data_IF_408341706248
#
_entry.id   IF_408341706248
#
_cell.length_a   1.000
_cell.length_b   1.000
_cell.length_c   1.000
_cell.angle_alpha   90.00
_cell.angle_beta   90.00
_cell.angle_gamma   90.00
#
_symmetry.space_group_name_H-M   'P 1'
#
loop_
_entity.id
_entity.type
_entity.pdbx_description
1 polymer ?
#
# COMPACT_ATOMS: atom_id res chain seq x y z
N UNK A 1 20.91 46.06 21.34
CA UNK A 1 20.65 45.62 21.89
C UNK A 1 19.52 44.71 21.27
N UNK A 2 20.15 43.47 21.17
CA UNK A 2 19.38 42.52 20.05
C UNK A 2 19.47 41.26 21.65
N UNK A 3 18.32 41.14 21.61
CA UNK A 3 17.38 40.24 22.81
C UNK A 3 17.74 38.47 22.41
N UNK A 4 18.57 37.68 22.63
CA UNK A 4 18.80 36.23 21.88
C UNK A 4 17.19 35.53 22.34
N UNK A 5 16.50 35.03 21.14
CA UNK A 5 15.34 34.17 21.52
C UNK A 5 15.69 32.62 22.12
N UNK A 6 15.66 32.30 23.58
CA UNK A 6 15.41 31.12 24.33
C UNK A 6 15.88 29.52 23.15
N UNK A 7 16.90 28.95 23.31
CA UNK A 7 16.14 27.50 22.62
C UNK A 7 15.15 26.85 23.09
N UNK A 8 14.72 27.03 24.18
CA UNK A 8 13.78 26.30 24.90
C UNK A 8 12.45 25.95 24.29
N UNK A 9 12.46 26.84 23.09
CA UNK A 9 10.98 27.01 21.99
C UNK A 9 11.19 26.45 20.78
N UNK A 10 11.66 24.96 20.73
CA UNK A 10 11.93 24.33 19.99
C UNK A 10 10.54 23.24 19.49
N UNK A 11 10.09 23.17 18.67
CA UNK A 11 9.18 22.30 18.47
C UNK A 11 9.22 20.75 18.57
N UNK A 12 9.05 19.73 19.33
CA UNK A 12 9.61 18.65 19.45
C UNK A 12 9.39 17.44 18.03
N UNK A 13 8.92 18.04 16.74
CA UNK A 13 9.11 17.47 16.04
C UNK A 13 10.67 17.11 15.12
N UNK A 14 11.04 18.22 15.41
CA UNK A 14 12.48 18.74 14.74
C UNK A 14 13.60 17.13 14.80
N UNK A 15 12.97 16.38 15.91
CA UNK A 15 14.10 15.28 16.36
C UNK A 15 13.89 13.85 15.46
N UNK A 16 12.64 13.66 15.18
CA UNK A 16 12.22 12.18 14.58
C UNK A 16 12.57 11.98 12.99
N UNK A 17 13.51 12.25 12.19
CA UNK A 17 13.93 12.68 10.54
C UNK A 17 14.93 12.63 9.57
N UNK A 18 15.60 11.05 10.53
CA UNK A 18 16.97 10.88 9.51
C UNK A 18 17.08 9.45 10.10
N UNK A 19 16.93 8.59 8.98
CA UNK A 19 16.90 7.18 8.52
C UNK A 19 16.66 6.87 7.55
N UNK A 20 17.08 6.94 6.54
CA UNK A 20 16.87 6.38 4.99
C UNK A 20 17.55 6.98 3.97
N UNK A 21 19.27 7.78 4.07
CA UNK A 21 19.76 7.88 2.62
C UNK A 21 20.88 6.98 3.15
N UNK A 22 21.48 6.39 1.44
CA UNK A 22 22.65 5.83 1.86
C UNK A 22 23.63 6.79 0.76
N UNK A 23 25.30 6.71 0.67
CA UNK A 23 26.07 7.00 1.13
C UNK A 23 26.02 8.02 -0.69
N UNK A 24 25.47 7.29 -1.72
CA UNK A 24 25.39 8.33 -3.02
C UNK A 24 24.40 9.11 -3.22
N UNK A 25 23.70 9.29 -2.54
CA UNK A 25 22.33 10.14 -2.53
C UNK A 25 22.87 11.56 -2.08
N UNK A 26 23.12 12.69 -3.09
CA UNK A 26 23.26 14.14 -3.04
C UNK A 26 22.92 14.38 -1.56
N UNK A 27 23.86 14.93 -1.14
CA UNK A 27 23.37 15.27 1.16
C UNK A 27 22.76 16.39 1.15
N UNK A 28 22.59 17.29 0.01
CA UNK A 28 21.94 18.08 0.53
C UNK A 28 20.57 18.40 -0.51
N UNK A 29 19.40 18.92 0.01
CA UNK A 29 18.29 19.49 -0.01
C UNK A 29 17.31 19.18 -0.67
N UNK A 30 17.08 17.74 -0.05
CA UNK A 30 15.30 16.83 0.25
C UNK A 30 14.88 17.42 1.60
N UNK A 31 13.98 18.44 1.69
CA UNK A 31 13.14 18.37 3.18
C UNK A 31 12.07 17.21 2.55
N UNK A 32 12.50 16.07 3.73
CA UNK A 32 11.72 15.37 3.80
C UNK A 32 10.63 15.74 4.35
N UNK A 33 9.28 15.97 3.74
CA UNK A 33 8.27 16.20 4.46
C UNK A 33 8.26 15.74 5.81
N UNK A 34 7.68 16.84 6.56
CA UNK A 34 7.21 16.39 7.99
C UNK A 34 6.15 16.03 8.00
N UNK A 35 6.31 14.43 8.47
CA UNK A 35 5.19 13.74 8.34
C UNK A 35 4.00 14.35 9.78
N UNK A 36 2.94 14.49 9.21
CA UNK A 36 1.64 15.65 9.66
C UNK A 36 1.56 14.43 10.80
N UNK A 37 1.16 14.69 12.24
CA UNK A 37 0.90 13.63 13.50
C UNK A 37 -0.73 13.10 13.25
N UNK A 38 -0.99 11.78 13.31
CA UNK A 38 -2.17 11.36 13.98
C UNK A 38 -2.43 11.42 15.27
N UNK A 39 -3.83 11.78 15.17
CA UNK A 39 -4.13 12.28 16.40
C UNK A 39 -5.22 10.99 16.88
N UNK A 40 -5.19 10.52 18.38
CA UNK A 40 -5.65 9.68 18.96
C UNK A 40 -6.31 10.52 20.18
N UNK A 41 -7.55 9.87 20.40
CA UNK A 41 -8.52 10.51 21.14
C UNK A 41 -9.40 9.30 21.30
N UNK A 42 -8.84 8.77 22.22
CA UNK A 42 -9.40 7.71 23.53
C UNK A 42 -10.12 7.68 24.84
N UNK A 43 -11.43 7.40 25.00
CA UNK A 43 -11.65 7.61 26.47
C UNK A 43 -10.32 6.77 27.46
N UNK A 44 -10.31 5.79 27.37
CA UNK A 44 -9.05 5.53 28.17
C UNK A 44 -7.82 6.10 27.72
N UNK A 45 -6.97 6.86 28.77
CA UNK A 45 -6.02 7.24 28.25
C UNK A 45 -4.68 6.73 28.68
N UNK A 46 -4.85 5.68 29.29
CA UNK A 46 -3.45 4.99 29.23
C UNK A 46 -3.30 4.24 27.88
N UNK A 47 -4.52 3.27 27.58
CA UNK A 47 -4.48 3.07 26.19
C UNK A 47 -3.64 4.08 25.10
N UNK A 48 -4.58 5.04 24.95
CA UNK A 48 -4.09 5.95 23.87
C UNK A 48 -2.54 6.18 24.03
N UNK A 49 -1.75 6.57 25.15
CA UNK A 49 -0.76 6.53 25.29
C UNK A 49 0.26 5.36 25.01
N UNK A 50 -0.10 4.26 25.91
CA UNK A 50 0.46 3.20 24.94
C UNK A 50 0.48 2.74 23.26
N UNK A 51 -0.89 2.91 22.57
CA UNK A 51 -1.21 2.99 21.04
C UNK A 51 0.25 4.13 21.09
N UNK A 52 -0.09 5.43 20.94
CA UNK A 52 1.18 6.07 20.86
C UNK A 52 2.25 6.08 20.99
N UNK A 53 2.98 5.38 21.63
CA UNK A 53 4.44 5.11 21.80
C UNK A 53 4.30 3.73 21.02
N UNK A 54 3.77 2.56 20.54
CA UNK A 54 3.81 1.66 19.88
C UNK A 54 3.90 2.16 18.46
N UNK A 55 3.15 3.37 18.12
CA UNK A 55 3.10 3.25 16.68
C UNK A 55 4.33 4.59 16.34
N UNK A 56 4.82 5.37 16.84
CA UNK A 56 6.05 6.12 17.18
C UNK A 56 6.77 5.46 17.12
N UNK A 57 7.32 4.09 17.62
CA UNK A 57 8.36 3.40 17.58
C UNK A 57 8.27 2.65 15.75
N UNK A 58 6.81 2.52 15.48
CA UNK A 58 7.07 2.80 13.76
C UNK A 58 7.17 3.95 13.24
N UNK A 59 7.68 4.87 13.69
CA UNK A 59 7.79 5.93 13.09
C UNK A 59 6.62 6.65 12.41
N UNK A 60 5.54 6.56 13.07
CA UNK A 60 4.37 7.39 12.74
C UNK A 60 4.26 8.64 13.48
N UNK A 61 4.60 10.06 13.48
CA UNK A 61 3.98 11.09 14.51
C UNK A 61 2.36 10.20 15.09
N UNK A 62 2.75 10.55 15.94
CA UNK A 62 1.27 10.15 17.31
C UNK A 62 1.40 11.32 18.01
N UNK A 63 -0.06 11.97 18.22
CA UNK A 63 -0.29 13.08 19.17
C UNK A 63 -1.56 12.21 20.12
N UNK A 64 -1.27 11.90 21.25
CA UNK A 64 -2.64 11.67 21.75
C UNK A 64 -3.16 12.91 22.90
N UNK A 65 -4.13 12.79 23.07
CA UNK A 65 -5.35 14.49 23.03
C UNK A 65 -6.42 13.71 24.17
N UNK A 66 -6.20 14.65 25.38
CA UNK A 66 -7.02 13.91 26.25
C UNK A 66 -8.26 14.62 26.94
N UNK A 67 -8.39 15.86 25.96
CA UNK A 67 -9.54 16.45 26.34
C UNK A 67 -10.01 16.93 24.61
N UNK A 68 -11.33 17.82 24.68
CA UNK A 68 -11.52 18.42 23.11
C UNK A 68 -10.77 19.76 23.13
N UNK A 69 -10.90 20.58 24.52
CA UNK A 69 -9.64 21.70 24.38
C UNK A 69 -8.78 21.76 23.71
N UNK A 70 -7.99 20.51 24.26
CA UNK A 70 -6.10 19.95 24.11
C UNK A 70 -6.57 20.27 22.56
N UNK A 71 -7.25 19.30 21.83
CA UNK A 71 -7.87 18.73 20.28
C UNK A 71 -8.57 20.18 19.56
N UNK A 72 -9.15 20.80 20.08
CA UNK A 72 -9.30 21.97 18.88
C UNK A 72 -8.02 23.13 19.05
N UNK A 73 -7.00 23.10 20.32
CA UNK A 73 -6.07 23.40 19.83
C UNK A 73 -5.07 23.27 19.12
N UNK A 74 -4.67 22.02 19.13
CA UNK A 74 -3.89 21.22 17.92
C UNK A 74 -4.25 21.14 16.78
N UNK A 75 -5.41 21.38 16.77
CA UNK A 75 -6.21 21.17 15.51
C UNK A 75 -5.89 22.46 14.81
N UNK A 76 -5.72 23.36 15.43
CA UNK A 76 -5.48 24.81 14.58
C UNK A 76 -4.35 25.36 14.78
N UNK A 77 -3.38 24.29 15.47
CA UNK A 77 -1.90 24.75 15.42
C UNK A 77 -1.10 23.87 14.17
N UNK A 78 -1.59 22.51 14.43
CA UNK A 78 -1.21 21.28 13.08
C UNK A 78 -2.10 21.02 12.81
N UNK A 79 -2.53 20.53 11.35
CA UNK A 79 -3.59 19.80 10.56
C UNK A 79 -3.35 18.51 10.90
N UNK A 80 -3.59 17.52 11.39
CA UNK A 80 -3.44 16.21 11.48
C UNK A 80 -3.36 15.26 10.39
N UNK A 81 -2.92 14.18 9.84
CA UNK A 81 -2.75 13.31 8.68
C UNK A 81 -3.80 12.32 8.90
N UNK A 82 -4.25 12.16 10.16
CA UNK A 82 -5.59 11.36 10.56
C UNK A 82 -6.20 11.50 11.55
N UNK A 83 -7.50 11.32 12.06
CA UNK A 83 -7.93 11.20 13.69
C UNK A 83 -8.50 10.31 13.76
N UNK A 84 -8.02 9.54 15.09
CA UNK A 84 -8.56 8.15 15.59
C UNK A 84 -9.22 8.20 16.60
N UNK A 85 -10.53 8.55 16.77
CA UNK A 85 -11.95 9.34 17.87
C UNK A 85 -12.59 7.77 17.86
N UNK A 86 -12.45 7.67 19.51
CA UNK A 86 -13.61 7.29 20.39
C UNK A 86 -14.80 7.30 20.26
N UNK A 87 -15.92 7.14 19.90
CA UNK A 87 -17.04 7.20 19.69
C UNK A 87 -18.02 8.12 20.91
N UNK A 88 -17.22 7.78 21.94
CA UNK A 88 -17.88 8.21 23.41
C UNK A 88 -16.50 8.76 24.11
N UNK A 89 -15.21 9.51 23.42
CA UNK A 89 -14.72 10.54 23.77
C UNK A 89 -14.93 11.52 24.68
N UNK A 90 -14.78 11.83 25.83
CA UNK A 90 -15.52 12.80 27.01
C UNK A 90 -17.04 12.77 27.39
N UNK A 91 -17.49 11.47 26.90
CA UNK A 91 -18.69 11.11 27.30
C UNK A 91 -19.68 10.64 26.29
N UNK A 92 -20.74 9.96 26.49
CA UNK A 92 -22.10 9.35 25.38
C UNK A 92 -22.08 10.39 24.31
N UNK A 93 -21.94 9.63 22.77
CA UNK A 93 -21.63 10.19 21.70
C UNK A 93 -20.44 11.30 21.34
N UNK A 94 -20.04 12.40 21.97
CA UNK A 94 -19.19 13.34 22.13
C UNK A 94 -18.60 13.25 21.57
N UNK A 95 -17.78 11.97 21.15
CA UNK A 95 -16.46 11.72 20.06
C UNK A 95 -17.20 12.10 18.50
N UNK A 96 -18.30 11.52 18.36
CA UNK A 96 -19.04 11.74 16.99
C UNK A 96 -19.22 13.35 17.03
N UNK A 97 -20.24 14.19 17.68
CA UNK A 97 -20.06 15.54 17.73
C UNK A 97 -18.39 16.30 17.88
N UNK A 98 -17.93 16.14 18.79
CA UNK A 98 -16.42 16.51 18.28
C UNK A 98 -16.12 16.10 16.89
N UNK A 99 -15.53 15.33 16.67
CA UNK A 99 -15.62 15.10 14.92
C UNK A 99 -16.29 15.84 13.88
N UNK A 100 -17.14 15.66 13.91
CA UNK A 100 -18.29 16.93 13.08
C UNK A 100 -17.67 18.13 13.03
N UNK A 101 -17.57 18.96 14.33
CA UNK A 101 -17.37 20.19 14.25
C UNK A 101 -15.55 19.95 13.53
N UNK A 102 -14.44 19.11 13.91
CA UNK A 102 -13.35 19.13 13.64
C UNK A 102 -13.66 19.39 12.04
N UNK A 103 -14.42 18.20 11.31
CA UNK A 103 -14.78 18.43 9.51
C UNK A 103 -15.44 19.48 9.10
N UNK A 104 -16.06 20.34 9.39
CA UNK A 104 -16.65 21.43 9.37
C UNK A 104 -15.79 22.36 9.49
N UNK A 105 -15.22 22.38 10.41
CA UNK A 105 -13.87 23.73 10.61
C UNK A 105 -12.62 23.51 9.44
N UNK A 106 -12.11 22.21 9.16
CA UNK A 106 -11.51 21.64 8.03
C UNK A 106 -11.92 21.87 6.72
N UNK A 107 -13.01 22.15 6.36
CA UNK A 107 -13.44 22.16 5.01
C UNK A 107 -13.54 23.68 4.90
N UNK A 108 -13.40 24.87 5.45
CA UNK A 108 -12.99 25.99 5.74
C UNK A 108 -11.68 26.49 4.85
N UNK A 109 -10.44 25.68 5.32
CA UNK A 109 -9.36 25.92 5.21
C UNK A 109 -8.22 24.92 4.30
N UNK A 110 -8.93 23.29 4.42
CA UNK A 110 -8.34 22.27 3.50
C UNK A 110 -9.25 21.90 2.85
N UNK A 111 -7.75 21.29 1.29
CA UNK A 111 -8.11 21.01 -0.20
C UNK A 111 -9.02 19.71 0.05
N UNK A 112 -8.90 19.07 1.40
CA UNK A 112 -9.48 17.67 1.44
C UNK A 112 -9.75 17.25 3.17
N UNK A 113 -11.11 16.61 3.03
CA UNK A 113 -11.35 16.65 4.58
C UNK A 113 -10.70 15.50 4.98
N UNK A 114 -10.49 15.45 6.43
CA UNK A 114 -9.05 15.01 7.14
C UNK A 114 -9.57 13.74 7.72
N UNK A 115 -9.22 12.59 6.97
CA UNK A 115 -9.47 10.83 7.36
C UNK A 115 -9.91 10.75 8.93
N UNK A 116 -10.64 10.33 8.95
CA UNK A 116 -11.76 9.82 10.23
C UNK A 116 -11.64 8.67 10.71
N UNK A 117 -10.97 7.85 11.85
CA UNK A 117 -11.29 6.63 11.87
C UNK A 117 -11.84 6.57 13.28
N UNK A 118 -13.52 5.96 13.64
CA UNK A 118 -13.80 5.69 15.30
C UNK A 118 -13.52 4.63 15.68
N UNK A 119 -13.81 4.30 16.89
CA UNK A 119 -13.75 3.29 17.46
C UNK A 119 -14.81 3.68 18.35
N UNK A 120 -14.75 2.03 19.16
CA UNK A 120 -15.92 1.90 20.15
C UNK A 120 -14.90 0.38 21.07
N UNK A 121 -15.82 0.63 22.26
CA UNK A 121 -15.10 -0.38 23.28
C UNK A 121 -15.74 -1.84 22.60
N UNK A 122 -17.35 -1.83 22.49
CA UNK A 122 -17.97 -2.46 22.14
C UNK A 122 -18.94 -2.47 20.97
N UNK A 123 -19.86 -3.64 20.37
CA UNK A 123 -20.86 -3.14 19.29
C UNK A 123 -21.29 -2.46 20.09
N UNK A 124 -21.57 -1.31 18.81
CA UNK A 124 -22.68 -0.18 18.66
C UNK A 124 -23.81 -0.27 17.72
N UNK A 125 -24.65 0.05 18.03
CA UNK A 125 -26.09 0.00 17.35
C UNK A 125 -25.96 0.79 15.89
N UNK A 126 -27.04 0.59 15.04
CA UNK A 126 -27.00 1.13 13.96
C UNK A 126 -26.59 2.55 13.68
N UNK A 127 -27.96 3.36 14.49
CA UNK A 127 -27.80 4.86 14.83
C UNK A 127 -26.75 5.44 15.17
N UNK A 128 -25.41 4.94 16.09
CA UNK A 128 -24.05 5.57 15.95
C UNK A 128 -23.01 5.15 15.16
N UNK A 129 -23.26 4.28 13.88
CA UNK A 129 -22.58 4.14 13.24
C UNK A 129 -23.13 4.77 11.80
N UNK A 130 -24.41 4.97 11.93
CA UNK A 130 -24.96 6.01 11.03
C UNK A 130 -24.24 7.72 11.33
N UNK A 131 -24.49 7.85 12.38
CA UNK A 131 -23.80 9.07 12.98
C UNK A 131 -22.51 9.64 12.57
N UNK A 132 -21.52 8.27 12.63
CA UNK A 132 -19.90 7.76 12.13
C UNK A 132 -19.63 8.53 11.05
N UNK A 133 -20.87 7.70 10.08
CA UNK A 133 -20.61 7.76 8.82
C UNK A 133 -20.99 9.23 8.61
N UNK A 134 -22.20 10.23 8.96
CA UNK A 134 -22.31 11.47 8.73
C UNK A 134 -21.57 12.34 9.34
N UNK A 135 -20.96 11.82 10.33
CA UNK A 135 -19.63 12.83 10.48
C UNK A 135 -18.32 12.92 9.80
N UNK A 136 -18.36 12.18 8.78
CA UNK A 136 -17.58 11.84 8.05
C UNK A 136 -15.99 10.80 8.37
N UNK A 137 -16.49 9.94 8.82
CA UNK A 137 -16.05 8.48 9.68
C UNK A 137 -15.93 7.39 8.27
N UNK A 138 -14.41 7.18 7.70
CA UNK A 138 -13.53 6.17 6.84
C UNK A 138 -13.66 4.56 7.34
N UNK A 139 -13.58 4.65 8.59
CA UNK A 139 -13.61 3.27 9.20
C UNK A 139 -14.00 3.37 10.42
N UNK A 140 -14.67 2.16 11.05
CA UNK A 140 -15.22 1.93 12.20
C UNK A 140 -14.82 0.89 12.95
N UNK A 141 -13.64 0.70 14.35
CA UNK A 141 -13.44 -0.29 14.70
C UNK A 141 -14.14 -0.56 15.80
N UNK A 142 -14.19 -2.20 16.45
CA UNK A 142 -14.96 -2.61 17.82
C UNK A 142 -13.98 -3.27 18.47
N UNK A 143 -14.18 -3.05 19.57
CA UNK A 143 -13.46 -4.42 20.64
C UNK A 143 -12.12 -3.68 20.75
N UNK A 144 -10.96 -4.78 20.37
CA UNK A 144 -9.65 -4.17 21.27
C UNK A 144 -8.78 -3.72 19.71
N UNK A 145 -7.95 -2.42 20.43
CA UNK A 145 -7.33 -1.66 19.51
C UNK A 145 -6.33 -1.82 19.51
N UNK A 146 -5.57 -2.35 18.64
CA UNK A 146 -4.07 -2.90 18.15
C UNK A 146 -3.53 -1.99 17.17
N UNK A 147 -2.27 -1.49 18.10
CA UNK A 147 -1.15 -0.54 16.90
C UNK A 147 -0.96 -1.33 15.66
N UNK A 148 -1.12 -2.34 15.28
CA UNK A 148 -0.81 -2.78 13.92
C UNK A 148 -1.71 -2.77 12.74
N UNK A 149 -3.09 -3.23 13.36
CA UNK A 149 -4.55 -2.76 12.88
C UNK A 149 -4.63 -1.77 12.64
N UNK A 150 -4.13 -0.39 13.31
CA UNK A 150 -4.10 0.99 13.74
C UNK A 150 -3.20 1.43 12.70
N UNK A 151 -2.33 1.28 12.27
CA UNK A 151 -1.11 1.67 11.32
C UNK A 151 -1.52 0.85 10.00
N UNK A 152 -2.26 0.13 9.80
CA UNK A 152 -2.51 -0.25 8.95
C UNK A 152 -3.52 0.66 8.07
N UNK A 153 -4.64 0.68 8.80
CA UNK A 153 -6.15 1.75 8.15
C UNK A 153 -5.61 3.20 8.19
N UNK A 154 -4.65 3.61 8.66
CA UNK A 154 -4.20 5.11 9.20
C UNK A 154 -3.14 4.74 7.71
N UNK A 155 -2.26 4.19 7.27
CA UNK A 155 -1.29 4.13 5.89
C UNK A 155 -1.97 3.99 5.22
N UNK A 156 -3.22 3.48 5.39
CA UNK A 156 -4.53 3.07 3.92
C UNK A 156 -4.90 4.29 3.65
N UNK A 157 -5.58 5.43 4.71
CA UNK A 157 -5.64 6.90 4.37
C UNK A 157 -4.92 7.67 4.46
N UNK A 158 -4.02 7.64 5.00
CA UNK A 158 -2.73 8.60 5.16
C UNK A 158 -1.83 8.63 3.96
N UNK A 159 -1.57 7.09 3.35
CA UNK A 159 -0.67 7.82 2.21
C UNK A 159 -1.95 8.10 0.98
N UNK A 160 -1.78 9.66 1.02
CA UNK A 160 -1.51 10.08 -0.15
C UNK A 160 -0.48 8.90 -0.85
N UNK A 161 -0.87 8.37 -1.45
CA UNK A 161 -0.35 7.50 -2.79
C UNK A 161 -0.63 9.45 -3.33
N UNK A 162 0.32 10.03 -3.83
CA UNK A 162 -0.04 10.85 -5.18
C UNK A 162 -0.76 9.81 -5.65
N UNK A 163 -2.01 9.68 -6.39
CA UNK A 163 -3.18 8.62 -6.85
C UNK A 163 -2.64 8.15 -8.40
N UNK A 164 -1.59 6.83 -7.77
CA UNK A 164 -1.45 6.22 -9.03
C UNK A 164 -2.08 5.81 -10.23
N UNK A 165 -2.01 7.18 -10.86
CA UNK A 165 -3.39 7.80 -11.80
C UNK A 165 -3.61 6.62 -12.68
N UNK A 166 -4.95 5.93 -12.49
CA UNK A 166 -5.69 4.80 -13.35
C UNK A 166 -5.09 4.89 -14.48
N UNK A 167 -4.95 3.89 -15.09
CA UNK A 167 -3.90 3.68 -16.15
C UNK A 167 -4.99 2.73 -17.09
N UNK A 168 -5.64 3.69 -18.09
CA UNK A 168 -6.66 3.22 -18.99
C UNK A 168 -5.67 2.63 -20.54
N UNK A 169 -6.16 1.44 -20.78
CA UNK A 169 -5.80 1.18 -22.32
C UNK A 169 -7.45 0.91 -22.76
N UNK A 170 -7.01 1.63 -23.88
CA UNK A 170 -8.18 2.05 -25.02
C UNK A 170 -7.86 1.17 -26.47
N UNK A 171 -8.52 0.12 -26.76
CA UNK A 171 -8.18 -0.21 -27.87
C UNK A 171 -9.84 -0.14 -29.01
N UNK A 172 -9.37 0.76 -30.17
CA UNK A 172 -10.56 0.96 -30.47
C UNK A 172 -10.25 1.22 -32.17
N UNK A 173 -10.12 1.11 -32.99
CA UNK A 173 -9.88 1.21 -34.64
C UNK A 173 -9.81 1.92 -35.15
N UNK A 174 -10.59 2.84 -34.47
CA UNK A 174 -10.69 4.35 -35.23
C UNK A 174 -9.92 5.19 -34.45
N UNK A 175 -8.76 5.75 -35.00
CA UNK A 175 -7.83 6.43 -33.92
C UNK A 175 -8.55 7.88 -33.88
N UNK A 176 -9.67 8.37 -34.54
CA UNK A 176 -10.22 9.22 -34.07
C UNK A 176 -11.04 9.07 -32.46
N UNK A 177 -11.51 8.05 -32.56
CA UNK A 177 -12.79 7.79 -30.91
C UNK A 177 -11.39 7.56 -29.94
N UNK A 178 -10.50 6.80 -30.28
CA UNK A 178 -9.61 6.78 -29.71
C UNK A 178 -8.58 7.77 -28.72
N UNK A 179 -8.20 8.44 -29.30
CA UNK A 179 -8.23 10.22 -29.31
C UNK A 179 -8.89 10.72 -28.76
N UNK A 180 -10.11 10.88 -28.74
CA UNK A 180 -11.09 11.77 -28.08
C UNK A 180 -11.78 10.75 -26.50
N UNK A 181 -11.65 9.92 -26.21
CA UNK A 181 -11.49 8.63 -25.08
C UNK A 181 -10.58 9.36 -25.00
N UNK A 182 -9.46 8.96 -24.85
CA UNK A 182 -7.74 9.59 -24.70
C UNK A 182 -7.88 11.06 -23.81
N UNK A 183 -8.29 12.02 -24.69
CA UNK A 183 -8.58 13.18 -23.99
C UNK A 183 -9.30 13.14 -22.84
N UNK A 184 -10.63 12.58 -22.92
CA UNK A 184 -11.75 12.94 -21.90
C UNK A 184 -10.97 12.26 -20.79
N UNK A 185 -10.61 11.00 -20.89
CA UNK A 185 -9.87 10.41 -19.45
C UNK A 185 -8.64 11.38 -19.23
N UNK A 186 -8.01 11.17 -19.68
CA UNK A 186 -6.58 12.08 -19.22
C UNK A 186 -6.91 13.30 -18.74
N UNK A 187 -7.89 14.10 -19.26
CA UNK A 187 -8.45 15.55 -18.29
C UNK A 187 -9.02 14.92 -17.29
N UNK A 188 -9.48 14.18 -16.25
CA UNK A 188 -9.98 13.25 -15.30
C UNK A 188 -8.95 12.69 -14.83
N UNK A 189 -7.53 13.46 -15.19
CA UNK A 189 -6.25 12.85 -14.01
C UNK A 189 -5.88 11.38 -14.34
N UNK A 190 -6.35 10.51 -15.77
CA UNK A 190 -5.73 9.18 -15.46
C UNK A 190 -5.01 9.28 -16.61
N UNK A 191 -3.51 8.13 -16.59
CA UNK A 191 -2.91 7.67 -17.84
C UNK A 191 -3.99 6.63 -18.55
N UNK A 192 -3.44 7.50 -19.95
CA UNK A 192 -4.08 7.07 -21.03
C UNK A 192 -3.49 6.42 -22.02
N UNK A 193 -3.15 4.67 -22.84
CA UNK A 193 -2.81 5.03 -23.89
C UNK A 193 -3.68 4.05 -25.03
N UNK A 194 -3.71 4.63 -25.91
CA UNK A 194 -4.40 3.77 -27.31
C UNK A 194 -3.78 2.94 -28.15
N UNK A 195 -4.80 1.83 -28.59
CA UNK A 195 -4.16 0.82 -29.28
C UNK A 195 -4.98 0.64 -30.41
N UNK A 196 -4.71 0.90 -31.68
CA UNK A 196 -5.42 1.09 -33.09
C UNK A 196 -5.45 -0.32 -33.33
N UNK A 197 -4.38 -1.58 -33.17
CA UNK A 197 -4.02 -2.80 -33.66
C UNK A 197 -4.39 -3.79 -32.67
N UNK A 198 -5.63 -4.45 -32.75
CA UNK A 198 -5.87 -5.54 -31.58
C UNK A 198 -5.06 -6.20 -31.09
N UNK A 199 -4.26 -7.01 -32.43
CA UNK A 199 -3.09 -7.80 -32.81
C UNK A 199 -2.00 -7.57 -31.44
N UNK A 200 -1.57 -6.33 -31.31
CA UNK A 200 -0.72 -5.92 -30.51
C UNK A 200 -1.07 -5.81 -28.96
N UNK A 201 -2.03 -6.33 -28.69
CA UNK A 201 -2.62 -5.95 -27.44
C UNK A 201 -2.06 -7.11 -26.03
N UNK A 202 -1.54 -8.14 -25.86
CA UNK A 202 -0.96 -9.35 -25.25
C UNK A 202 0.39 -8.02 -25.08
N UNK A 203 1.39 -7.73 -25.80
CA UNK A 203 2.28 -7.06 -25.62
C UNK A 203 1.85 -5.40 -24.74
N UNK A 204 1.22 -4.58 -25.37
CA UNK A 204 0.56 -3.70 -24.67
C UNK A 204 -0.03 -3.99 -22.94
N UNK A 205 0.12 -4.98 -23.05
CA UNK A 205 -0.46 -5.47 -21.83
C UNK A 205 0.31 -5.64 -20.66
N UNK A 206 1.30 -6.27 -21.03
CA UNK A 206 2.52 -6.47 -20.22
C UNK A 206 3.38 -5.52 -20.01
N UNK A 207 3.09 -4.69 -21.30
CA UNK A 207 3.53 -3.33 -20.74
C UNK A 207 3.42 -2.40 -20.15
N UNK A 208 1.96 -1.99 -20.04
CA UNK A 208 0.97 -0.79 -19.85
C UNK A 208 0.72 -1.07 -18.53
N UNK A 209 0.22 -2.83 -18.28
CA UNK A 209 -0.28 -3.07 -16.92
C UNK A 209 -1.65 -2.33 -16.86
N UNK A 210 -2.53 -1.96 -17.12
CA UNK A 210 -3.61 -1.06 -17.02
C UNK A 210 -4.38 -1.48 -16.20
N UNK A 211 -5.20 -0.76 -15.02
CA UNK A 211 -6.36 -0.54 -14.54
C UNK A 211 -7.64 -1.15 -14.82
N UNK A 212 -8.21 -0.77 -16.06
CA UNK A 212 -8.99 -0.80 -16.98
C UNK A 212 -8.89 -0.81 -18.65
N UNK A 213 -9.58 -1.72 -19.09
CA UNK A 213 -9.46 -1.65 -20.16
C UNK A 213 -11.07 -1.54 -21.35
N UNK A 214 -10.85 -0.49 -21.92
CA UNK A 214 -11.60 0.11 -23.01
C UNK A 214 -11.96 -0.90 -24.13
N UNK A 215 -12.65 -1.19 -24.52
CA UNK A 215 -12.57 -2.09 -25.75
C UNK A 215 -13.83 -1.56 -27.01
N UNK A 216 -13.82 -1.22 -28.11
CA UNK A 216 -14.44 -1.30 -29.02
C UNK A 216 -15.41 -2.59 -29.74
N UNK A 217 -16.46 -2.94 -29.74
CA UNK A 217 -17.20 -4.01 -29.98
C UNK A 217 -16.77 -4.60 -31.15
N UNK A 218 -16.34 -3.72 -32.48
CA UNK A 218 -16.32 -4.25 -33.71
C UNK A 218 -14.51 -3.53 -34.12
N UNK A 219 -14.31 -4.82 -34.75
CA UNK A 219 -13.11 -4.00 -34.83
C UNK A 219 -12.45 -4.58 -36.15
N UNK A 220 -11.15 -4.31 -37.28
CA UNK A 220 -10.75 -5.30 -38.20
C UNK A 220 -10.21 -6.24 -37.55
N UNK A 221 -9.98 -7.51 -37.80
CA UNK A 221 -9.42 -8.85 -37.67
C UNK A 221 -10.43 -9.69 -36.42
N UNK A 222 -10.77 -9.02 -35.36
CA UNK A 222 -11.41 -9.67 -34.39
C UNK A 222 -12.43 -8.62 -33.74
N UNK A 223 -13.76 -9.37 -33.26
CA UNK A 223 -14.76 -8.32 -32.21
C UNK A 223 -14.01 -8.61 -31.18
N UNK A 224 -14.55 -7.02 -30.24
CA UNK A 224 -13.96 -6.93 -28.87
C UNK A 224 -14.52 -8.39 -27.82
N UNK A 225 -15.59 -9.05 -27.91
CA UNK A 225 -15.52 -10.19 -27.04
C UNK A 225 -14.58 -11.13 -27.48
N UNK A 226 -14.53 -11.66 -28.77
CA UNK A 226 -13.34 -12.76 -28.73
C UNK A 226 -12.11 -11.82 -27.98
N UNK A 227 -11.65 -11.37 -28.75
CA UNK A 227 -10.37 -10.34 -27.59
C UNK A 227 -10.06 -10.39 -26.18
N UNK A 228 -11.73 -10.24 -25.60
CA UNK A 228 -11.64 -10.37 -24.17
C UNK A 228 -11.44 -11.49 -23.52
N UNK A 229 -11.82 -12.44 -24.65
CA UNK A 229 -11.63 -14.07 -24.34
C UNK A 229 -10.57 -14.32 -24.18
N UNK A 230 -9.50 -14.07 -25.35
CA UNK A 230 -8.01 -13.95 -25.03
C UNK A 230 -7.29 -13.09 -24.18
N UNK A 231 -7.95 -11.99 -23.10
CA UNK A 231 -7.16 -11.32 -22.66
C UNK A 231 -7.49 -12.10 -20.88
N UNK A 232 -8.69 -12.79 -21.16
CA UNK A 232 -9.11 -13.60 -20.17
C UNK A 232 -8.53 -15.42 -20.03
N UNK A 233 -7.96 -15.38 -21.28
CA UNK A 233 -7.02 -16.84 -20.73
C UNK A 233 -5.76 -16.65 -20.10
N UNK A 234 -5.29 -15.88 -19.92
CA UNK A 234 -4.37 -14.97 -18.94
C UNK A 234 -4.42 -14.68 -17.66
N UNK A 235 -4.38 -15.56 -16.70
CA UNK A 235 -4.46 -15.55 -15.17
C UNK A 235 -4.72 -14.01 -14.70
N UNK A 236 -3.00 -13.20 -14.92
CA UNK A 236 -3.24 -12.07 -14.90
C UNK A 236 -3.80 -10.89 -15.19
N UNK A 237 -5.15 -11.09 -15.76
CA UNK A 237 -5.47 -10.06 -16.81
C UNK A 237 -7.43 -10.27 -16.18
N UNK A 238 -7.11 -11.34 -15.33
CA UNK A 238 -9.03 -11.91 -15.27
C UNK A 238 -9.86 -11.33 -14.47
N UNK A 239 -8.47 -10.30 -13.34
CA UNK A 239 -9.21 -9.04 -12.56
C UNK A 239 -9.18 -7.94 -13.31
N UNK A 240 -8.68 -7.48 -14.26
CA UNK A 240 -8.53 -6.14 -15.22
C UNK A 240 -10.28 -5.68 -15.51
N UNK A 241 -10.79 -5.17 -15.50
CA UNK A 241 -12.23 -4.76 -16.26
C UNK A 241 -12.14 -4.29 -17.12
N UNK A 242 -13.04 -4.59 -17.79
CA UNK A 242 -13.29 -4.94 -19.67
C UNK A 242 -14.42 -3.94 -19.65
N UNK A 243 -14.54 -2.51 -20.72
CA UNK A 243 -15.68 -2.08 -20.84
C UNK A 243 -15.97 -1.75 -22.37
N UNK A 244 -16.85 -2.10 -22.71
CA UNK A 244 -17.46 -2.21 -24.47
C UNK A 244 -17.86 -0.90 -24.45
N UNK A 245 -16.95 0.08 -25.71
CA UNK A 245 -18.08 0.88 -25.84
C UNK A 245 -18.33 0.26 -27.11
N UNK A 246 -19.84 0.91 -27.88
CA UNK A 246 -20.41 0.57 -29.01
C UNK A 246 -21.82 1.18 -29.45
N UNK A 247 -21.84 1.32 -31.29
CA UNK A 247 -23.14 2.04 -31.51
C UNK A 247 -24.00 1.03 -31.43
N UNK A 248 -24.41 -0.37 -30.67
CA UNK A 248 -25.25 -0.96 -30.84
C UNK A 248 -26.37 -0.90 -29.56
N UNK A 249 -27.45 -0.84 -30.29
CA UNK A 249 -28.48 0.06 -29.47
C UNK A 249 -29.16 -2.08 -28.52
N UNK A 250 -29.29 -2.56 -29.36
CA UNK A 250 -30.06 -4.24 -28.90
C UNK A 250 -29.23 -4.83 -27.71
N UNK A 251 -30.15 -4.54 -26.73
CA UNK A 251 -29.53 -5.06 -25.11
C UNK A 251 -29.66 -6.86 -25.43
N UNK A 252 -30.01 -7.64 -26.44
CA UNK A 252 -29.93 -8.51 -26.37
C UNK A 252 -28.35 -9.75 -26.36
N UNK A 253 -27.72 -8.62 -27.89
CA UNK A 253 -26.40 -8.67 -28.20
C UNK A 253 -25.19 -7.87 -27.00
N UNK A 254 -26.05 -7.01 -26.65
CA UNK A 254 -25.10 -6.41 -25.54
C UNK A 254 -24.98 -7.48 -23.91
N UNK A 255 -25.45 -7.87 -23.85
CA UNK A 255 -25.58 -9.07 -22.43
C UNK A 255 -25.14 -10.22 -23.48
N UNK A 256 -24.99 -10.39 -24.40
CA UNK A 256 -24.30 -11.50 -24.92
C UNK A 256 -22.78 -11.24 -24.68
N UNK A 257 -22.44 -9.88 -25.16
CA UNK A 257 -21.19 -9.71 -25.28
C UNK A 257 -20.85 -9.69 -23.74
N UNK A 258 -21.37 -9.30 -22.40
CA UNK A 258 -21.11 -9.48 -21.10
C UNK A 258 -20.79 -10.77 -20.62
N UNK A 259 -21.65 -11.58 -21.26
CA UNK A 259 -21.19 -13.10 -20.81
C UNK A 259 -19.67 -13.61 -21.39
N UNK A 260 -19.07 -12.28 -22.04
CA UNK A 260 -17.69 -12.73 -22.75
C UNK A 260 -16.45 -12.63 -22.35
N UNK A 261 -16.84 -11.69 -20.86
CA UNK A 261 -15.92 -11.23 -20.01
C UNK A 261 -16.12 -9.96 -19.68
N UNK A 262 -16.90 -9.00 -20.32
CA UNK A 262 -16.95 -7.79 -20.22
C UNK A 262 -17.63 -7.54 -18.70
N UNK A 263 -17.32 -6.31 -17.82
CA UNK A 263 -17.60 -5.82 -17.01
C UNK A 263 -18.71 -4.75 -17.28
N UNK A 264 -19.08 -4.13 -18.19
CA UNK A 264 -19.59 -2.87 -18.55
C UNK A 264 -19.97 -2.74 -19.53
N UNK A 265 -20.79 -1.80 -20.26
CA UNK A 265 -20.96 -1.61 -21.48
C UNK A 265 -21.57 -0.06 -21.57
N UNK A 266 -20.83 0.70 -22.49
CA UNK A 266 -21.45 2.05 -22.80
C UNK A 266 -21.89 2.32 -24.14
N UNK A 267 -22.83 3.12 -24.56
CA UNK A 267 -23.52 2.88 -25.95
C UNK A 267 -23.33 4.10 -26.36
N UNK A 268 -22.14 4.36 -27.80
CA UNK A 268 -21.80 5.53 -28.16
C UNK A 268 -23.48 6.10 -29.00
N UNK A 269 -23.80 7.86 -29.07
CA UNK A 269 -22.76 8.73 -28.06
C UNK A 269 -23.18 8.37 -26.34
N UNK A 270 -21.67 8.79 -25.88
CA UNK A 270 -21.50 8.59 -24.26
C UNK A 270 -21.39 10.15 -23.83
N UNK A 271 -21.69 10.69 -22.54
CA UNK A 271 -21.67 12.17 -22.43
C UNK A 271 -20.05 11.77 -21.72
N UNK A 272 -19.45 12.55 -21.90
CA UNK A 272 -17.90 12.54 -20.91
C UNK A 272 -17.91 12.11 -18.97
N UNK A 273 -18.87 12.63 -18.57
CA UNK A 273 -19.23 12.63 -17.43
C UNK A 273 -19.57 11.74 -17.17
N UNK A 274 -20.05 10.26 -18.10
CA UNK A 274 -20.67 8.98 -18.00
C UNK A 274 -19.45 8.51 -18.25
N UNK A 275 -19.00 8.24 -18.83
CA UNK A 275 -17.42 7.34 -19.11
C UNK A 275 -16.54 8.09 -18.11
N UNK A 276 -16.10 8.98 -17.56
CA UNK A 276 -15.07 8.73 -16.09
C UNK A 276 -15.67 8.31 -15.29
N UNK A 277 -17.09 8.42 -14.72
CA UNK A 277 -17.82 8.06 -13.70
C UNK A 277 -17.61 6.59 -13.51
N UNK A 278 -18.34 5.86 -14.93
CA UNK A 278 -18.21 4.54 -15.01
C UNK A 278 -16.55 4.29 -15.34
N UNK A 279 -15.83 4.22 -15.74
CA UNK A 279 -14.02 3.89 -15.58
C UNK A 279 -13.68 4.03 -14.42
N UNK A 280 -13.59 5.01 -13.33
CA UNK A 280 -13.40 5.45 -11.99
C UNK A 280 -13.95 4.51 -10.98
N UNK A 281 -15.43 4.49 -11.36
CA UNK A 281 -15.79 2.93 -10.08
C UNK A 281 -15.60 2.00 -10.66
N UNK A 282 -15.40 1.48 -11.75
CA UNK A 282 -14.70 -0.06 -12.39
C UNK A 282 -13.72 -0.22 -11.65
N UNK A 283 -12.76 0.76 -12.00
CA UNK A 283 -10.90 0.91 -11.66
C UNK A 283 -10.64 0.82 -10.87
N UNK A 284 -11.30 1.33 -9.94
CA UNK A 284 -11.64 1.43 -7.95
C UNK A 284 -12.19 0.56 -7.21
N UNK A 285 -13.03 0.11 -7.71
CA UNK A 285 -13.60 -1.35 -7.02
C UNK A 285 -12.78 -2.76 -7.74
N UNK A 286 -12.01 -2.80 -8.72
CA UNK A 286 -10.99 -3.98 -8.77
C UNK A 286 -10.09 -3.69 -8.22
N UNK A 287 -9.49 -2.40 -7.99
CA UNK A 287 -8.20 -2.37 -7.37
C UNK A 287 -8.45 -2.30 -5.87
N UNK A 288 -9.83 -2.17 -5.26
CA UNK A 288 -10.25 -2.28 -3.97
C UNK A 288 -9.97 -4.02 -3.54
N UNK A 289 -10.93 -5.23 -4.73
CA UNK A 289 -11.17 -6.17 -4.67
C UNK A 289 -9.25 -6.92 -4.79
N UNK A 290 -8.76 -6.38 -5.75
CA UNK A 290 -7.56 -6.85 -6.29
C UNK A 290 -6.15 -6.41 -4.60
N UNK A 291 -6.38 -5.11 -4.18
CA UNK A 291 -6.05 -5.19 -2.93
C UNK A 291 -6.08 -6.03 -1.87
N UNK A 292 -6.82 -6.64 -1.30
CA UNK A 292 -7.24 -7.59 -0.81
C UNK A 292 -6.87 -9.17 -0.63
N UNK A 293 -6.92 -9.20 -2.22
CA UNK A 293 -6.24 -10.46 -2.91
C UNK A 293 -5.14 -10.79 -2.68
N UNK A 294 -4.12 -9.94 -3.05
CA UNK A 294 -2.45 -9.76 -3.32
C UNK A 294 -2.07 -9.32 -1.93
N UNK A 295 -2.81 -8.92 -0.91
CA UNK A 295 -1.89 -8.61 0.76
C UNK A 295 -2.05 -9.95 1.37
N UNK A 296 -0.87 -9.91 2.02
CA UNK A 296 -1.13 -10.87 3.54
C UNK A 296 -1.74 -10.25 4.48
N UNK A 297 -2.82 -11.02 4.86
CA UNK A 297 -3.61 -10.56 5.98
C UNK A 297 -3.13 -10.18 7.33
N UNK A 298 -2.46 -10.91 7.71
CA UNK A 298 -1.40 -10.60 9.07
C UNK A 298 -0.57 -9.11 8.97
N UNK A 299 0.31 -8.94 8.00
CA UNK A 299 1.14 -8.27 7.91
C UNK A 299 1.12 -6.66 6.54
N UNK A 300 -0.10 -6.97 5.79
CA UNK A 300 -0.41 -6.38 4.76
C UNK A 300 0.71 -5.71 3.53
N UNK A 301 1.76 -6.96 3.58
CA UNK A 301 2.70 -7.00 2.61
C UNK A 301 1.77 -7.74 1.57
N UNK A 302 2.51 -7.70 0.59
CA UNK A 302 2.20 -8.77 -0.65
C UNK A 302 2.12 -9.87 -0.46
N UNK A 303 1.27 -10.63 -0.44
CA UNK A 303 1.53 -12.28 -0.12
C UNK A 303 2.28 -12.94 -1.11
N UNK A 304 2.56 -13.91 -1.29
CA UNK A 304 3.42 -15.33 -1.66
C UNK A 304 3.03 -15.15 -3.09
N UNK A 305 2.39 -15.19 -3.88
CA UNK A 305 1.60 -15.37 -4.91
C UNK A 305 1.74 -13.83 -5.79
N UNK A 306 1.56 -12.86 -5.14
CA UNK A 306 1.75 -11.23 -5.69
C UNK A 306 3.12 -10.99 -6.09
N UNK A 307 4.41 -11.56 -4.75
CA UNK A 307 5.39 -11.07 -4.88
C UNK A 307 6.23 -11.70 -5.91
N UNK A 308 5.99 -12.86 -5.76
CA UNK A 308 6.62 -13.22 -7.26
C UNK A 308 6.79 -12.46 -8.58
N UNK A 309 4.83 -12.91 -9.10
CA UNK A 309 4.32 -12.23 -9.72
C UNK A 309 5.37 -10.81 -10.05
N UNK A 310 5.56 -9.92 -9.05
CA UNK A 310 6.13 -8.77 -9.47
C UNK A 310 7.65 -8.68 -9.35
N UNK A 311 8.04 -10.07 -9.06
CA UNK A 311 9.65 -10.90 -9.58
C UNK A 311 9.71 -10.94 -11.05
N UNK A 312 8.74 -11.36 -11.40
CA UNK A 312 8.87 -11.81 -12.72
C UNK A 312 8.46 -10.85 -13.71
N UNK A 313 8.11 -9.76 -13.37
CA UNK A 313 7.55 -8.52 -14.33
C UNK A 313 8.85 -7.38 -14.11
N UNK A 314 9.51 -7.56 -12.71
CA UNK A 314 10.71 -6.41 -12.76
C UNK A 314 11.80 -7.31 -13.49
N UNK A 315 12.14 -9.03 -13.87
CA UNK A 315 12.95 -9.38 -14.41
C UNK A 315 12.91 -9.24 -16.09
N UNK A 316 11.18 -8.96 -16.45
CA UNK A 316 11.66 -8.36 -17.55
C UNK A 316 11.87 -7.15 -18.01
N UNK A 317 11.12 -6.05 -17.00
CA UNK A 317 12.04 -4.38 -16.83
C UNK A 317 13.32 -4.71 -16.97
N UNK A 318 14.11 -5.16 -15.97
CA UNK A 318 15.42 -5.07 -15.94
C UNK A 318 15.76 -5.10 -16.92
N UNK A 319 16.03 -6.68 -17.62
CA UNK A 319 16.42 -7.10 -18.71
C UNK A 319 16.27 -6.12 -20.21
N UNK A 320 15.40 -5.46 -20.14
CA UNK A 320 14.73 -4.20 -21.34
C UNK A 320 15.71 -3.16 -21.05
N UNK A 321 15.74 -2.71 -19.67
CA UNK A 321 16.15 -1.49 -19.28
C UNK A 321 17.99 -1.58 -19.42
N UNK A 322 18.39 -2.43 -18.83
CA UNK A 322 19.96 -2.95 -18.79
C UNK A 322 19.84 -2.79 -16.83
N UNK A 323 19.07 -2.44 -16.37
CA UNK A 323 19.08 -2.07 -14.92
C UNK A 323 19.30 -3.23 -14.08
N UNK A 324 20.68 -3.05 -12.90
CA UNK A 324 20.33 -4.16 -11.90
C UNK A 324 18.94 -4.08 -11.21
N UNK A 325 18.48 -5.84 -11.11
CA UNK A 325 17.66 -6.14 -9.99
C UNK A 325 18.28 -6.93 -9.12
N UNK A 326 17.97 -6.72 -7.70
CA UNK A 326 18.31 -7.80 -6.45
C UNK A 326 16.51 -8.59 -6.26
N UNK A 327 16.96 -9.77 -5.44
CA UNK A 327 15.77 -10.32 -5.23
C UNK A 327 16.59 -11.16 -3.60
N UNK A 328 15.59 -10.95 -2.66
CA UNK A 328 16.04 -11.65 -1.12
C UNK A 328 14.79 -12.19 -0.25
N UNK A 329 15.53 -13.14 0.08
CA UNK A 329 14.35 -14.26 1.15
C UNK A 329 15.04 -14.60 2.22
N UNK A 330 14.02 -14.07 3.11
CA UNK A 330 14.24 -13.88 4.58
C UNK A 330 13.31 -14.35 5.55
N UNK A 331 14.32 -15.11 6.36
CA UNK A 331 13.33 -15.75 7.61
C UNK A 331 13.82 -15.18 9.34
N UNK A 332 12.79 -15.22 9.72
CA UNK A 332 13.39 -15.18 11.21
C UNK A 332 13.54 -16.35 12.07
N UNK A 333 14.55 -16.22 12.55
CA UNK A 333 15.97 -17.06 13.31
C UNK A 333 14.71 -17.81 14.45
N UNK A 334 14.70 -19.14 14.46
CA UNK A 334 14.01 -19.90 15.58
C UNK A 334 12.52 -19.40 15.89
N UNK A 335 12.05 -19.48 14.75
CA UNK A 335 10.63 -18.70 14.89
C UNK A 335 9.98 -19.56 15.36
N UNK A 336 9.81 -20.74 15.25
CA UNK A 336 9.15 -21.57 16.13
C UNK A 336 9.19 -21.74 17.61
N UNK A 337 10.62 -21.86 17.84
CA UNK A 337 11.28 -21.58 19.48
C UNK A 337 9.97 -20.25 20.14
N UNK A 338 10.11 -19.41 19.29
CA UNK A 338 9.53 -18.10 20.14
C UNK A 338 7.71 -18.33 20.33
N UNK A 339 7.18 -18.86 19.35
CA UNK A 339 5.78 -19.59 19.10
C UNK A 339 5.78 -20.68 20.21
N UNK A 340 6.41 -21.62 20.77
CA UNK A 340 6.20 -22.43 21.76
C UNK A 340 6.94 -22.28 23.15
N UNK A 341 7.44 -20.95 22.80
CA UNK A 341 7.74 -20.55 24.43
C UNK A 341 6.77 -19.09 24.55
N UNK A 342 5.96 -18.57 24.13
CA UNK A 342 5.69 -17.15 23.91
C UNK A 342 4.09 -17.62 23.67
N UNK A 343 4.05 -18.38 22.74
CA UNK A 343 2.47 -18.40 22.49
C UNK A 343 2.34 -17.83 20.52
N UNK A 344 1.54 -17.91 19.84
CA UNK A 344 1.21 -17.97 18.80
C UNK A 344 0.86 -15.82 18.57
N UNK A 345 0.44 -15.70 19.69
CA UNK A 345 0.37 -14.26 19.27
C UNK A 345 1.80 -13.46 19.50
N UNK A 346 2.84 -13.49 20.45
CA UNK A 346 4.30 -13.11 20.33
C UNK A 346 4.64 -13.23 18.99
N UNK A 347 4.50 -14.38 18.46
CA UNK A 347 5.06 -14.73 16.95
C UNK A 347 4.38 -13.96 15.79
N UNK A 348 3.06 -13.98 15.83
CA UNK A 348 2.15 -12.69 15.44
C UNK A 348 2.88 -11.52 15.18
N UNK A 349 2.74 -10.91 16.72
CA UNK A 349 3.85 -9.47 16.72
C UNK A 349 4.85 -9.58 16.63
N UNK A 350 6.08 -9.99 16.35
CA UNK A 350 7.24 -10.27 15.56
C UNK A 350 7.50 -10.39 14.53
N UNK A 351 6.19 -11.16 13.90
CA UNK A 351 6.08 -11.44 12.17
C UNK A 351 5.41 -9.78 11.59
N UNK A 352 4.62 -9.24 12.55
CA UNK A 352 3.98 -7.44 11.84
C UNK A 352 5.32 -6.71 12.30
N UNK A 353 6.68 -7.05 13.09
CA UNK A 353 7.05 -5.45 13.44
C UNK A 353 8.02 -5.95 12.62
N UNK A 354 8.52 -7.10 11.86
CA UNK A 354 9.53 -7.47 11.05
C UNK A 354 8.60 -6.65 9.44
N UNK A 355 7.79 -6.82 9.14
CA UNK A 355 6.58 -6.19 8.06
C UNK A 355 7.16 -4.75 8.24
N UNK A 356 6.71 -3.95 8.90
CA UNK A 356 6.82 -2.37 9.34
C UNK A 356 7.90 -2.27 9.37
N UNK A 357 8.74 -2.95 9.81
CA UNK A 357 10.37 -2.43 9.99
C UNK A 357 11.34 -2.10 8.60
N UNK A 358 10.51 -3.29 7.59
CA UNK A 358 11.04 -3.77 6.30
C UNK A 358 10.66 -2.43 5.60
N UNK A 359 9.40 -2.12 5.67
CA UNK A 359 8.62 -1.08 4.85
C UNK A 359 9.00 0.16 5.48
N UNK A 360 9.59 0.62 6.06
CA UNK A 360 9.91 1.67 6.38
C UNK A 360 11.64 2.09 6.58
N UNK A 361 12.48 1.19 6.27
CA UNK A 361 13.96 1.18 5.44
C UNK A 361 14.04 0.91 4.70
N UNK A 362 12.92 0.46 3.58
CA UNK A 362 13.13 0.27 1.95
C UNK A 362 12.49 0.88 1.54
N UNK A 363 12.60 1.43 0.02
CA UNK A 363 12.07 2.50 -0.90
C UNK A 363 10.52 2.14 -1.48
N UNK A 364 9.79 3.26 -1.49
CA UNK A 364 8.40 2.87 -1.86
C UNK A 364 8.66 2.12 -3.38
N UNK A 365 9.69 2.35 -3.94
CA UNK A 365 10.03 1.43 -5.73
C UNK A 365 10.36 -0.29 -5.07
N UNK A 366 10.69 -0.25 -3.47
CA UNK A 366 10.91 -1.68 -2.95
C UNK A 366 9.72 -2.81 -3.43
N UNK A 367 9.65 -3.63 -3.51
CA UNK A 367 8.42 -4.86 -3.21
C UNK A 367 8.66 -5.69 -2.00
N UNK A 368 7.70 -6.06 -1.13
CA UNK A 368 7.89 -6.54 0.19
C UNK A 368 7.03 -7.36 0.33
N UNK A 369 7.12 -8.78 0.14
CA UNK A 369 5.80 -9.57 0.50
C UNK A 369 6.09 -10.72 1.66
N UNK A 370 4.97 -10.94 1.89
CA UNK A 370 5.40 -12.37 2.70
C UNK A 370 5.20 -13.66 2.36
N UNK A 371 6.22 -14.35 2.29
CA UNK A 371 6.30 -15.59 1.48
C UNK A 371 5.71 -16.56 1.97
N UNK A 372 5.72 -16.91 3.05
CA UNK A 372 5.03 -18.29 3.64
C UNK A 372 5.65 -17.43 5.42
N UNK A 373 4.54 -18.57 5.91
CA UNK A 373 4.57 -18.76 7.97
C UNK A 373 5.58 -17.08 8.61
N UNK A 374 6.83 -17.64 8.50
CA UNK A 374 8.02 -16.73 9.20
C UNK A 374 8.69 -15.99 7.74
N UNK A 375 8.62 -16.19 6.83
CA UNK A 375 9.66 -15.64 5.45
C UNK A 375 9.13 -15.07 4.64
N UNK A 376 9.83 -14.08 3.86
CA UNK A 376 9.46 -12.72 3.51
C UNK A 376 10.54 -12.72 2.23
N UNK A 377 9.79 -11.67 1.36
CA UNK A 377 10.37 -12.11 0.09
C UNK A 377 10.79 -10.37 -0.82
N UNK A 378 11.61 -10.20 -1.06
CA UNK A 378 12.15 -8.46 -1.21
C UNK A 378 12.19 -8.37 -2.51
N UNK A 379 11.84 -7.85 -3.48
CA UNK A 379 12.13 -7.56 -4.58
C UNK A 379 12.62 -5.94 -4.79
N UNK A 380 14.06 -5.71 -5.10
CA UNK A 380 14.76 -4.22 -4.84
C UNK A 380 14.75 -3.75 -6.66
N UNK A 381 14.24 -3.32 -7.37
CA UNK A 381 14.77 -2.86 -8.87
C UNK A 381 15.60 -1.83 -8.71
N UNK A 382 16.37 -1.58 -9.73
CA UNK A 382 17.80 -0.66 -9.71
C UNK A 382 18.51 -0.40 -8.72
N UNK A 383 18.50 -2.05 -8.23
CA UNK A 383 19.60 -2.68 -7.62
C UNK A 383 20.77 -3.23 -7.58
N UNK A 384 21.59 -3.21 -7.33
CA UNK A 384 23.10 -3.57 -7.24
C UNK A 384 23.28 -4.96 -5.73
N UNK A 385 23.71 -5.97 -6.35
CA UNK A 385 24.20 -7.11 -5.35
C UNK A 385 24.45 -6.53 -3.87
N UNK A 386 25.70 -5.51 -4.24
CA UNK A 386 26.50 -4.99 -2.99
C UNK A 386 25.55 -3.83 -2.12
N UNK A 387 24.84 -3.45 -3.37
CA UNK A 387 24.02 -1.95 -2.48
C UNK A 387 22.56 -3.07 -1.44
N UNK A 388 21.81 -4.05 -2.43
CA UNK A 388 21.24 -4.75 -1.49
C UNK A 388 21.48 -5.84 -0.02
N UNK A 389 22.71 -6.00 -0.08
CA UNK A 389 23.36 -6.70 0.68
C UNK A 389 23.63 -6.03 1.83
N UNK A 390 23.79 -4.76 1.63
CA UNK A 390 24.29 -3.46 2.89
C UNK A 390 22.73 -3.31 3.48
N UNK A 391 21.88 -3.19 2.95
CA UNK A 391 20.73 -2.54 3.00
C UNK A 391 19.96 -4.00 4.26
N UNK A 392 20.13 -4.76 3.75
CA UNK A 392 19.66 -6.26 4.81
C UNK A 392 20.33 -6.40 5.51
N UNK A 393 21.90 -6.33 5.83
CA UNK A 393 22.80 -6.45 6.96
C UNK A 393 22.17 -5.27 7.89
N UNK A 394 22.14 -3.64 7.25
CA UNK A 394 22.05 -2.70 8.09
C UNK A 394 20.59 -3.08 9.10
N UNK A 395 18.94 -3.37 8.06
CA UNK A 395 18.12 -3.87 8.44
C UNK A 395 18.19 -5.06 9.91
N UNK A 396 18.76 -6.08 9.28
CA UNK A 396 19.27 -6.90 10.27
C UNK A 396 19.96 -6.71 11.55
N UNK A 397 20.79 -6.08 11.75
CA UNK A 397 21.61 -5.04 12.78
C UNK A 397 20.40 -4.62 13.57
N UNK A 398 19.67 -3.81 13.14
CA UNK A 398 18.95 -2.79 13.65
C UNK A 398 17.70 -3.58 14.57
N UNK A 399 17.16 -4.44 13.76
CA UNK A 399 15.77 -5.74 13.93
C UNK A 399 16.43 -6.45 15.40
N UNK A 400 17.85 -6.39 15.30
CA UNK A 400 18.08 -7.40 16.46
C UNK A 400 17.93 -6.69 17.84
N UNK A 401 18.07 -5.36 17.22
CA UNK A 401 18.72 -4.40 18.47
C UNK A 401 16.85 -4.28 19.83
N UNK A 402 15.70 -4.99 18.81
CA UNK A 402 13.86 -4.75 19.10
C UNK A 402 14.01 -5.61 20.31
N UNK A 403 13.75 -5.08 21.15
CA UNK A 403 13.38 -5.94 22.63
C UNK A 403 11.46 -6.20 22.46
N UNK A 404 11.11 -7.24 22.78
CA UNK A 404 10.08 -7.72 22.63
C UNK A 404 9.18 -7.61 24.00
N UNK A 405 8.35 -6.94 25.20
CA UNK A 405 8.00 -6.87 25.96
C UNK A 405 7.43 -8.70 26.17
N UNK A 406 8.11 -9.10 27.02
CA UNK A 406 7.93 -10.72 27.01
C UNK A 406 7.91 -10.84 28.83
N UNK A 407 7.00 -12.27 29.26
CA UNK A 407 7.37 -12.53 30.50
C UNK A 407 8.15 -13.84 30.78
N UNK A 408 9.28 -14.74 31.34
CA UNK A 408 9.95 -13.63 32.04
C UNK A 408 11.02 -12.31 31.91
N UNK A 409 11.15 -12.77 30.70
CA UNK A 409 12.16 -11.43 30.43
C UNK A 409 12.19 -11.47 28.68
N UNK A 410 12.16 -9.76 28.02
CA UNK A 410 11.80 -9.69 26.84
C UNK A 410 12.12 -10.49 26.34
N UNK A 411 11.81 -10.70 25.08
CA UNK A 411 12.18 -11.61 24.05
C UNK A 411 13.32 -10.25 22.86
N UNK A 412 14.22 -10.83 22.59
CA UNK A 412 14.87 -10.78 21.31
C UNK A 412 15.15 -11.71 20.01
N UNK A 413 14.68 -11.16 18.84
CA UNK A 413 15.16 -12.18 17.51
C UNK A 413 16.00 -11.65 16.90
N UNK A 414 16.33 -12.69 15.76
CA UNK A 414 16.87 -12.00 14.41
C UNK A 414 16.33 -12.58 13.36
N UNK A 415 16.96 -12.10 11.92
CA UNK A 415 16.70 -13.39 10.54
C UNK A 415 17.74 -13.22 10.41
N UNK A 416 18.12 -14.19 9.46
CA UNK A 416 18.68 -14.41 8.34
C UNK A 416 18.11 -14.01 6.99
N UNK A 417 18.89 -13.86 5.96
CA UNK A 417 18.64 -13.47 4.13
C UNK A 417 19.94 -13.84 4.04
N UNK A 418 18.86 -14.44 2.40
CA UNK A 418 19.63 -14.86 1.24
C UNK A 418 19.22 -13.62 0.31
N UNK A 419 20.12 -13.52 -0.85
CA UNK A 419 20.56 -12.10 -1.89
C UNK A 419 20.97 -12.75 -3.14
N UNK A 420 20.44 -12.70 -3.76
CA UNK A 420 20.66 -12.99 -5.51
C UNK A 420 20.47 -11.41 -6.37
N UNK A 421 21.35 -11.41 -6.68
CA UNK A 421 21.01 -10.33 -8.33
C UNK A 421 20.74 -10.95 -9.72
N UNK A 422 19.92 -10.37 -10.41
CA UNK A 422 19.52 -10.89 -11.66
C UNK A 422 20.65 -11.26 -12.43
N UNK A 423 21.11 -12.25 -13.19
CA UNK A 423 22.07 -12.35 -14.29
C UNK A 423 21.36 -12.60 -15.84
N UNK A 424 21.76 -12.94 -16.77
CA UNK A 424 21.25 -13.64 -18.04
C UNK A 424 20.59 -15.02 -18.01
N UNK A 425 21.42 -15.79 -17.24
CA UNK A 425 20.67 -16.87 -17.02
C UNK A 425 19.91 -17.25 -15.75
N UNK A 426 19.41 -16.98 -15.17
CA UNK A 426 18.34 -16.60 -13.82
C UNK A 426 17.68 -15.95 -14.39
N UNK A 427 15.91 -16.33 -14.49
CA UNK A 427 14.08 -16.22 -14.51
C UNK A 427 14.18 -16.19 -13.48
N UNK A 428 12.94 -15.43 -12.65
CA UNK A 428 12.23 -14.95 -11.60
C UNK A 428 12.40 -16.14 -10.82
N UNK A 429 11.94 -17.78 -11.26
CA UNK A 429 11.90 -19.05 -10.36
C UNK A 429 13.05 -19.62 -9.84
N UNK A 430 14.26 -19.58 -11.18
CA UNK A 430 15.63 -19.50 -10.89
C UNK A 430 16.29 -18.50 -9.61
N UNK A 431 15.97 -17.80 -9.58
CA UNK A 431 15.84 -16.32 -8.80
C UNK A 431 15.75 -16.71 -7.12
N UNK A 432 14.64 -17.14 -7.45
CA UNK A 432 13.85 -17.20 -6.12
C UNK A 432 14.59 -18.26 -5.36
N UNK A 433 14.64 -19.39 -6.20
CA UNK A 433 15.53 -21.03 -5.60
C UNK A 433 17.03 -20.72 -5.00
N UNK A 434 17.71 -19.47 -5.95
CA UNK A 434 19.06 -19.33 -5.63
C UNK A 434 19.11 -18.21 -4.27
N UNK A 435 18.03 -17.33 -3.88
CA UNK A 435 17.85 -16.64 -2.74
C UNK A 435 17.22 -17.81 -1.68
N UNK A 436 16.51 -18.34 -2.31
CA UNK A 436 16.02 -19.41 -0.97
C UNK A 436 17.59 -20.09 -0.65
N UNK A 437 18.07 -20.81 -1.61
CA UNK A 437 19.57 -21.70 -1.09
C UNK A 437 20.71 -20.57 -0.40
N UNK A 438 20.83 -19.73 -0.65
CA UNK A 438 21.47 -19.17 0.10
C UNK A 438 21.03 -18.70 1.42
N UNK A 439 19.43 -18.43 2.12
CA UNK A 439 19.24 -18.35 3.22
C UNK A 439 19.14 -19.45 3.87
N UNK A 440 19.23 -20.41 3.31
CA UNK A 440 19.79 -21.76 3.52
C UNK A 440 21.17 -22.30 4.32
N UNK A 441 21.83 -21.38 2.95
CA UNK A 441 23.21 -21.37 3.80
C UNK A 441 23.73 -20.23 4.74
N UNK A 442 22.67 -19.35 5.14
CA UNK A 442 22.43 -18.45 5.95
C UNK A 442 22.55 -18.68 7.43
N UNK A 443 21.30 -19.84 7.06
CA UNK A 443 20.53 -20.63 8.50
C UNK A 443 21.98 -21.70 9.09
N UNK A 444 22.71 -22.18 8.41
CA UNK A 444 23.62 -22.69 8.29
C UNK A 444 25.01 -22.05 8.76
N UNK A 445 25.08 -21.11 8.87
CA UNK A 445 26.47 -20.41 8.99
C UNK A 445 26.31 -20.09 10.54
N UNK A 446 25.05 -20.19 11.38
CA UNK A 446 25.33 -19.69 12.54
C UNK A 446 24.13 -18.70 12.87
N UNK A 447 22.89 -18.57 11.81
CA UNK A 447 21.90 -17.28 11.57
C UNK A 447 22.43 -15.54 11.86
N UNK A 448 21.50 -15.17 11.81
CA UNK A 448 21.73 -13.83 11.86
C UNK A 448 22.92 -12.91 10.91
N UNK A 449 22.53 -13.33 9.75
CA UNK A 449 23.51 -12.84 8.46
C UNK A 449 23.00 -12.89 6.86
N UNK A 450 23.64 -12.19 6.35
CA UNK A 450 22.57 -11.70 5.55
C UNK A 450 24.33 -12.16 4.13
N UNK A 451 23.47 -13.89 3.35
CA UNK A 451 24.38 -14.39 2.47
C UNK A 451 24.22 -13.91 1.29
N UNK A 452 24.77 -13.65 -0.05
CA UNK A 452 24.78 -13.26 -1.29
C UNK A 452 25.25 -14.62 -2.08
N UNK A 453 24.37 -14.41 -3.17
CA UNK A 453 24.85 -15.40 -4.11
C UNK A 453 25.20 -14.84 -5.00
N UNK A 454 26.97 -14.77 -5.57
CA UNK A 454 28.11 -14.46 -6.62
C UNK A 454 27.79 -15.05 -7.99
N UNK A 455 27.44 -14.38 -8.63
CA UNK A 455 27.13 -14.03 -9.86
C UNK A 455 28.24 -15.24 -10.87
#
# INVERSE_FOLDING_TARGET
MSQAVDPSQQCPAQHLSRTGLRKDDPLNQVPLPLRKPVYILLQDHERAQRLAQQLEFFGLGVQPLFSADAFHASLSECPPSAIVMDVDFTGSGQGLLLAAQAQAQAQQGLPQPIPLLFFSHHETDTPTRLAAVRAGGKEFLTGTLEASSLLEKVELLTSATPHDPLRVLIIDDSRTQALHTERVLASAGMITRSLTDPIRTMAELADFQPDLIILDLYMPACTGPELAKVIRHNDRYVSVPIIYLSAEDDLDKQLDAMSEGGDDFLTKPFRSRHLITTVRNRAARARHLKSRMVRDSLTGLYNHTHILQLLEDCCYRARREQQPLSFAMLDIDRFKQINDRHGHPMGDRVIKSLALFLKQRLRKTDFIGRYGGEEFAIVMPNTALDAAHKVLDEIRRRFAEILYPAQPRDLNCTFSAGVVQLDDELDALTMASAADEALYRAKHAGRNCVVRVEP
#
